data_IF_653192736522
#
_entry.id   IF_653192736522
#
_cell.length_a   1.000
_cell.length_b   1.000
_cell.length_c   1.000
_cell.angle_alpha   90.00
_cell.angle_beta   90.00
_cell.angle_gamma   90.00
#
_symmetry.space_group_name_H-M   'P 1'
#
loop_
_entity.id
_entity.type
_entity.pdbx_description
1 polymer ?
#
# COMPACT_ATOMS: atom_id res chain seq x y z
N UNK A 1 10.89 15.16 -15.88
CA UNK A 1 9.80 14.77 -16.18
C UNK A 1 8.19 14.47 -17.04
N UNK A 2 8.48 14.35 -18.25
CA UNK A 2 7.13 15.04 -19.06
C UNK A 2 5.97 14.87 -19.06
N UNK A 3 4.92 15.20 -19.40
CA UNK A 3 3.63 15.45 -18.44
C UNK A 3 2.84 13.35 -18.76
N UNK A 4 3.54 12.94 -19.71
CA UNK A 4 2.96 11.62 -19.88
C UNK A 4 3.68 10.62 -19.02
N UNK A 5 5.37 11.09 -17.91
CA UNK A 5 5.36 10.41 -17.24
C UNK A 5 4.98 10.77 -15.86
N UNK A 6 4.63 11.79 -16.03
CA UNK A 6 3.69 12.08 -14.49
C UNK A 6 2.19 11.48 -14.50
N UNK A 7 1.58 11.28 -15.34
CA UNK A 7 0.54 11.06 -15.66
C UNK A 7 0.33 9.47 -15.69
N UNK A 8 1.43 8.61 -16.26
CA UNK A 8 1.43 7.44 -15.96
C UNK A 8 2.15 7.48 -14.04
N UNK A 9 3.03 7.78 -13.40
CA UNK A 9 3.15 7.88 -12.35
C UNK A 9 1.86 7.95 -11.73
N UNK A 10 0.94 8.54 -12.23
CA UNK A 10 -0.17 9.11 -11.06
C UNK A 10 -1.17 7.51 -11.55
N UNK A 11 -1.61 7.17 -12.45
CA UNK A 11 -2.25 5.82 -13.20
C UNK A 11 -1.32 4.74 -11.80
N UNK A 12 -0.24 4.86 -11.57
CA UNK A 12 0.37 3.68 -10.89
C UNK A 12 0.03 3.52 -9.28
N UNK A 13 0.39 4.58 -8.94
CA UNK A 13 -0.27 4.98 -7.58
C UNK A 13 -1.42 4.73 -7.41
N UNK A 14 -2.40 5.24 -8.40
CA UNK A 14 -4.23 4.85 -8.12
C UNK A 14 -4.48 3.94 -7.98
N UNK A 15 -3.76 2.57 -9.03
CA UNK A 15 -4.23 1.08 -9.14
C UNK A 15 -3.50 0.51 -7.68
N UNK A 16 -2.33 1.01 -7.12
CA UNK A 16 -1.70 0.71 -6.05
C UNK A 16 -2.73 0.81 -4.79
N UNK A 17 -3.22 2.10 -4.80
CA UNK A 17 -4.25 2.08 -4.00
C UNK A 17 -5.50 1.01 -4.19
N UNK A 18 -6.04 1.10 -4.86
CA UNK A 18 -7.12 0.45 -5.11
C UNK A 18 -6.82 -1.10 -4.64
N UNK A 19 -5.67 -1.92 -5.21
CA UNK A 19 -5.18 -3.08 -4.63
C UNK A 19 -4.77 -2.98 -3.19
N UNK A 20 -4.43 -2.71 -2.60
CA UNK A 20 -4.38 -2.49 -1.09
C UNK A 20 -5.70 -1.88 -0.10
N UNK A 21 -6.79 -1.06 -0.98
CA UNK A 21 -7.84 -0.97 -0.36
C UNK A 21 -8.69 -2.38 -0.84
N UNK A 22 -8.56 -2.99 -1.49
CA UNK A 22 -9.39 -4.11 -1.58
C UNK A 22 -8.85 -4.89 -0.41
N UNK A 23 -7.24 -4.98 -0.29
CA UNK A 23 -6.89 -6.11 0.34
C UNK A 23 -6.79 -5.59 1.89
N UNK A 24 -7.59 -4.86 2.02
CA UNK A 24 -7.92 -4.39 3.64
C UNK A 24 -8.69 -4.09 3.96
N UNK A 25 -10.30 -4.30 3.27
CA UNK A 25 -11.78 -3.67 3.62
C UNK A 25 -12.17 -4.83 4.61
N UNK A 26 -11.45 -6.12 4.97
CA UNK A 26 -12.12 -6.77 5.46
C UNK A 26 -11.37 -7.51 6.99
N UNK A 27 -10.23 -6.72 6.87
CA UNK A 27 -9.24 -6.91 8.22
C UNK A 27 -9.92 -5.64 9.25
N UNK A 28 -9.47 -6.61 10.78
CA UNK A 28 -10.39 -5.63 11.97
C UNK A 28 -9.46 -5.06 13.28
N UNK A 29 -8.08 -5.12 12.33
CA UNK A 29 -7.13 -5.04 13.46
C UNK A 29 -5.35 -4.52 12.61
N UNK A 30 -4.64 -3.59 13.58
CA UNK A 30 -3.37 -3.53 12.72
C UNK A 30 -2.41 -4.50 12.18
N UNK A 31 -2.87 -5.72 13.72
CA UNK A 31 -1.76 -6.77 13.28
C UNK A 31 -2.09 -8.00 12.44
N UNK A 32 -3.82 -7.66 12.16
CA UNK A 32 -4.58 -8.29 10.86
C UNK A 32 -3.41 -7.69 9.53
N UNK A 33 -3.38 -6.31 9.69
CA UNK A 33 -2.65 -5.81 8.50
C UNK A 33 -1.56 -6.15 7.99
N UNK A 34 -0.70 -6.31 9.36
CA UNK A 34 1.07 -6.66 8.88
C UNK A 34 0.86 -7.98 9.00
N UNK A 35 0.08 -9.15 9.43
CA UNK A 35 -0.02 -10.17 9.14
C UNK A 35 -0.10 -10.69 7.38
N UNK A 36 -0.95 -9.83 6.96
CA UNK A 36 -1.10 -9.83 5.68
C UNK A 36 -0.11 -9.63 4.83
N UNK A 37 0.57 -8.20 4.57
CA UNK A 37 1.84 -7.98 4.21
C UNK A 37 2.34 -9.37 4.27
N UNK A 38 3.15 -9.48 5.87
CA UNK A 38 4.43 -10.47 5.59
C UNK A 38 3.75 -11.56 4.75
N UNK A 39 2.45 -11.91 4.87
CA UNK A 39 2.08 -13.36 3.72
C UNK A 39 2.41 -12.73 2.51
N UNK A 40 2.12 -11.89 2.06
CA UNK A 40 2.81 -11.20 0.65
C UNK A 40 4.00 -11.09 0.39
N UNK A 41 4.99 -10.92 1.31
CA UNK A 41 6.21 -10.95 1.03
C UNK A 41 6.40 -12.22 1.44
N UNK A 42 6.37 -13.57 1.73
CA UNK A 42 6.76 -14.80 1.94
C UNK A 42 6.42 -15.40 1.03
N UNK A 43 5.02 -14.99 0.34
CA UNK A 43 4.40 -15.53 -0.98
C UNK A 43 4.77 -15.20 -2.11
N UNK A 44 5.73 -14.30 -2.55
CA UNK A 44 6.31 -13.54 -3.51
C UNK A 44 4.68 -12.96 -4.32
N UNK A 45 3.83 -12.07 -3.86
CA UNK A 45 2.66 -11.70 -4.36
C UNK A 45 3.14 -10.61 -5.05
N UNK A 46 3.93 -10.56 -5.65
CA UNK A 46 4.61 -8.90 -6.65
C UNK A 46 3.32 -7.94 -6.61
N UNK A 47 2.03 -8.23 -7.10
CA UNK A 47 1.16 -7.01 -7.33
C UNK A 47 1.18 -6.47 -6.04
N UNK A 48 0.36 -7.31 -4.99
CA UNK A 48 0.43 -6.58 -3.81
C UNK A 48 1.67 -5.76 -3.01
N UNK A 49 2.52 -6.27 -3.00
CA UNK A 49 4.26 -6.08 -2.33
C UNK A 49 4.28 -4.92 -3.11
N UNK A 50 4.57 -5.18 -4.76
CA UNK A 50 4.60 -3.86 -5.40
C UNK A 50 3.88 -2.53 -5.38
N UNK A 51 2.24 -2.87 -5.11
CA UNK A 51 1.95 -1.79 -4.63
C UNK A 51 1.81 -1.13 -3.52
N UNK A 52 1.88 -2.03 -2.35
CA UNK A 52 2.57 -1.22 -1.07
C UNK A 52 4.00 -0.03 -1.29
N UNK A 53 4.68 -1.07 -2.13
CA UNK A 53 6.31 -0.24 -2.27
C UNK A 53 5.60 1.02 -3.15
N UNK A 54 5.05 1.13 -3.52
CA UNK A 54 4.64 2.37 -4.68
C UNK A 54 4.30 3.66 -3.62
N UNK A 55 3.17 3.04 -2.85
CA UNK A 55 2.55 4.01 -2.37
C UNK A 55 3.70 4.11 -0.75
N UNK A 56 4.47 3.40 -0.47
CA UNK A 56 5.38 3.90 0.56
C UNK A 56 6.59 4.19 0.33
N UNK A 57 6.83 4.59 -1.56
CA UNK A 57 8.02 5.15 -1.87
C UNK A 57 7.27 6.82 -1.99
N UNK A 58 6.32 6.61 -2.47
CA UNK A 58 5.63 7.86 -3.59
C UNK A 58 4.98 8.72 -2.64
N UNK A 59 3.99 8.13 -1.87
CA UNK A 59 2.66 8.55 -0.94
C UNK A 59 2.37 8.13 0.34
N UNK A 60 3.19 7.80 1.01
CA UNK A 60 3.28 6.80 2.35
C UNK A 60 1.85 7.37 3.23
N UNK A 61 1.60 8.73 3.13
CA UNK A 61 0.19 9.22 3.65
C UNK A 61 -0.75 8.99 3.29
N UNK A 62 -0.92 8.15 1.98
CA UNK A 62 -2.30 7.67 1.63
C UNK A 62 -2.07 6.31 1.63
N UNK A 63 -1.18 5.48 2.86
CA UNK A 63 -1.66 4.31 3.37
C UNK A 63 -2.77 4.64 4.53
N UNK A 64 -2.56 5.29 4.80
CA UNK A 64 -3.61 5.66 6.17
C UNK A 64 -4.65 6.03 5.45
N UNK A 65 -4.74 6.33 4.63
CA UNK A 65 -6.34 6.61 3.61
C UNK A 65 -6.80 5.67 3.31
N UNK A 66 -5.85 4.69 3.38
CA UNK A 66 -6.26 3.42 2.40
C UNK A 66 -7.18 2.88 3.14
N UNK A 67 -6.35 2.52 4.79
CA UNK A 67 -7.25 1.77 5.92
C UNK A 67 -7.21 2.10 7.16
N UNK A 68 -8.44 2.64 7.63
CA UNK A 68 -8.47 3.21 9.19
C UNK A 68 -7.55 2.15 10.20
N UNK A 69 -7.28 1.31 9.78
CA UNK A 69 -6.31 0.49 11.14
C UNK A 69 -5.24 1.37 10.80
N UNK A 70 -4.05 1.86 10.18
CA UNK A 70 -2.84 2.63 9.59
C UNK A 70 -3.18 3.82 10.04
N UNK A 71 -2.26 3.91 10.97
CA UNK A 71 -2.00 5.72 11.66
C UNK A 71 -0.79 6.59 11.28
N UNK A 72 -0.91 7.31 11.38
CA UNK A 72 0.67 7.90 11.51
C UNK A 72 1.63 7.69 12.62
N UNK A 73 1.37 6.50 13.66
CA UNK A 73 2.52 6.14 14.47
C UNK A 73 2.90 4.77 14.06
N UNK A 74 1.94 3.96 12.99
CA UNK A 74 2.15 2.65 12.41
C UNK A 74 2.52 2.01 11.29
N UNK A 75 2.30 3.39 10.37
CA UNK A 75 2.40 3.47 8.79
C UNK A 75 3.68 2.75 8.37
N UNK A 76 4.46 3.49 9.37
CA UNK A 76 6.19 2.76 8.91
C UNK A 76 7.00 1.80 8.94
N UNK A 77 6.20 1.02 9.91
CA UNK A 77 5.74 -0.24 10.58
C UNK A 77 5.80 -1.20 8.97
N UNK A 78 5.18 -0.58 8.26
CA UNK A 78 4.39 -1.56 6.94
C UNK A 78 5.46 -1.15 5.45
N UNK A 79 6.04 -0.11 5.87
CA UNK A 79 7.05 0.57 4.92
C UNK A 79 7.89 0.20 4.70
N UNK A 80 8.36 -1.42 5.71
CA UNK A 80 9.93 -1.79 5.28
C UNK A 80 9.99 -3.03 4.33
#
# INVERSE_FOLDING_TARGET
MNEQGKYIAQMKQTNATHILTHSFQNLNSFEEVKALINKWQKQNWSAQTGSLNTICTNSPQRLIETCKLINKQNFEQLCQ
#
